data_IF_528111692045
#
_entry.id   IF_528111692045
#
_cell.length_a   1.000
_cell.length_b   1.000
_cell.length_c   1.000
_cell.angle_alpha   90.00
_cell.angle_beta   90.00
_cell.angle_gamma   90.00
#
_symmetry.space_group_name_H-M   'P 1'
#
loop_
_entity.id
_entity.type
_entity.pdbx_description
1 polymer ?
#
# COMPACT_ATOMS: atom_id res chain seq x y z
N UNK A 1 -21.23 -22.30 10.11
CA UNK A 1 -21.34 -21.28 9.02
C UNK A 1 -20.67 -19.74 9.16
N UNK A 2 -19.53 -19.91 8.42
CA UNK A 2 -19.23 -18.39 8.64
C UNK A 2 -20.41 -17.31 7.86
N UNK A 3 -20.66 -16.35 8.36
CA UNK A 3 -21.29 -15.41 7.70
C UNK A 3 -20.68 -13.90 7.39
N UNK A 4 -20.34 -13.37 6.69
CA UNK A 4 -19.98 -12.11 6.48
C UNK A 4 -20.90 -11.00 7.30
N UNK A 5 -20.39 -10.11 8.17
CA UNK A 5 -21.33 -9.26 8.21
C UNK A 5 -20.37 -7.82 8.51
N UNK A 6 -20.99 -6.91 7.46
CA UNK A 6 -20.27 -5.77 6.96
C UNK A 6 -21.67 -4.56 6.63
N UNK A 7 -20.88 -3.74 7.43
CA UNK A 7 -21.87 -1.94 6.87
C UNK A 7 -20.94 -1.96 5.49
N UNK A 8 -21.69 -1.63 4.70
CA UNK A 8 -21.06 -1.41 3.63
C UNK A 8 -20.64 0.25 3.07
N UNK A 9 -21.59 0.95 4.17
CA UNK A 9 -20.73 2.73 4.19
C UNK A 9 -19.46 2.14 4.92
N UNK A 10 -19.20 1.99 5.85
CA UNK A 10 -18.10 2.20 6.92
C UNK A 10 -17.12 1.39 5.88
N UNK A 11 -17.51 0.03 5.36
CA UNK A 11 -16.10 -0.42 4.57
C UNK A 11 -15.81 -0.03 3.22
N UNK A 12 -17.12 0.81 2.60
CA UNK A 12 -16.28 1.81 1.54
C UNK A 12 -15.53 2.52 2.12
N UNK A 13 -15.74 3.51 3.01
CA UNK A 13 -14.82 4.62 3.49
C UNK A 13 -13.50 4.14 4.09
N UNK A 14 -13.97 2.44 4.36
CA UNK A 14 -12.23 2.57 4.83
C UNK A 14 -11.61 1.93 3.57
N UNK A 15 -12.24 1.50 2.56
CA UNK A 15 -11.49 1.36 1.22
C UNK A 15 -10.62 2.36 0.73
N UNK A 16 -11.62 3.54 0.88
CA UNK A 16 -11.17 4.76 -0.14
C UNK A 16 -9.99 4.99 0.56
N UNK A 17 -9.61 4.97 1.85
CA UNK A 17 -8.54 5.41 2.81
C UNK A 17 -7.56 4.29 3.11
N UNK A 18 -7.74 3.48 2.27
CA UNK A 18 -6.76 2.29 2.01
C UNK A 18 -5.96 2.63 0.65
N UNK A 19 -6.96 3.29 -0.82
CA UNK A 19 -6.71 3.40 -1.74
C UNK A 19 -5.35 4.74 -1.63
N UNK A 20 -6.00 5.82 -0.23
CA UNK A 20 -5.29 7.14 -0.81
C UNK A 20 -3.96 6.71 0.03
N UNK A 21 -3.97 5.93 1.13
CA UNK A 21 -2.50 5.13 1.69
C UNK A 21 -1.60 4.56 0.67
N UNK A 22 -1.95 3.64 -0.19
CA UNK A 22 -1.97 2.94 -1.05
C UNK A 22 -0.72 3.90 -2.18
N UNK A 23 -1.67 5.06 -2.51
CA UNK A 23 -0.79 6.12 -3.44
C UNK A 23 0.39 7.05 -2.75
N UNK A 24 0.03 7.41 -1.46
CA UNK A 24 0.78 8.01 -0.65
C UNK A 24 1.97 7.52 -0.07
N UNK A 25 1.74 6.39 -0.03
CA UNK A 25 2.99 5.50 0.65
C UNK A 25 3.87 5.39 -1.08
N UNK A 26 3.85 4.77 -1.97
CA UNK A 26 4.58 5.08 -3.26
C UNK A 26 4.80 6.44 -3.55
N UNK A 27 3.88 7.25 -3.51
CA UNK A 27 4.67 8.10 -3.56
C UNK A 27 5.79 8.96 -2.95
N UNK A 28 6.07 8.35 -1.79
CA UNK A 28 6.66 8.71 -0.57
C UNK A 28 7.70 7.67 -0.97
N UNK A 29 7.80 6.46 -0.87
CA UNK A 29 8.92 5.63 -1.03
C UNK A 29 9.56 5.74 -2.31
N UNK A 30 8.53 6.33 -3.62
CA UNK A 30 9.56 6.63 -4.79
C UNK A 30 10.36 8.20 -4.38
N UNK A 31 9.81 8.63 -4.08
CA UNK A 31 10.68 9.91 -3.77
C UNK A 31 11.18 9.87 -2.88
N UNK A 32 11.71 9.50 -1.89
CA UNK A 32 12.46 9.03 -0.87
C UNK A 32 13.94 8.40 -1.29
N UNK A 33 13.71 7.46 -2.38
CA UNK A 33 14.69 6.34 -3.03
C UNK A 33 15.25 7.59 -4.00
N UNK A 34 14.38 8.20 -5.02
CA UNK A 34 14.67 9.04 -5.60
C UNK A 34 16.02 10.21 -5.44
N UNK A 35 15.37 10.86 -4.08
CA UNK A 35 16.01 12.01 -3.00
C UNK A 35 17.66 11.11 -2.72
N UNK A 36 17.26 9.76 -1.80
CA UNK A 36 18.68 9.58 -1.62
C UNK A 36 19.70 8.86 -2.83
N UNK A 37 19.29 8.36 -4.11
CA UNK A 37 20.23 7.91 -4.64
C UNK A 37 20.64 9.31 -5.38
N UNK A 38 19.96 10.56 -5.83
CA UNK A 38 20.36 12.20 -6.34
C UNK A 38 21.55 12.51 -4.92
N UNK A 39 22.29 12.02 -3.84
CA UNK A 39 22.83 12.31 -2.61
C UNK A 39 24.34 11.97 -3.18
N UNK A 40 24.96 13.25 -4.27
CA UNK A 40 26.23 12.80 -4.43
C UNK A 40 27.78 12.83 -3.30
N UNK A 41 27.18 13.49 -2.22
CA UNK A 41 27.87 14.21 -0.96
C UNK A 41 28.21 13.12 0.47
N UNK A 42 27.39 12.33 -0.10
CA UNK A 42 27.27 11.18 0.90
C UNK A 42 27.73 9.80 0.58
N UNK A 43 29.60 9.64 0.83
CA UNK A 43 30.10 8.39 0.04
C UNK A 43 30.56 7.39 0.96
N UNK A 44 30.00 6.64 1.97
CA UNK A 44 30.39 5.84 3.22
C UNK A 44 30.04 4.36 2.84
N UNK A 45 30.35 3.70 4.04
CA UNK A 45 30.09 2.14 4.11
C UNK A 45 28.61 2.19 4.33
N UNK A 46 28.27 3.14 5.14
CA UNK A 46 27.45 3.37 5.95
C UNK A 46 26.00 3.71 4.72
N UNK A 47 25.71 4.28 3.53
CA UNK A 47 25.37 4.78 2.62
C UNK A 47 24.92 3.19 2.56
N UNK A 48 25.85 2.83 1.81
CA UNK A 48 25.98 1.29 1.07
C UNK A 48 24.55 0.39 1.97
N UNK A 49 25.22 0.34 3.21
CA UNK A 49 24.00 -0.45 4.40
C UNK A 49 22.89 0.10 4.14
N UNK A 50 22.62 1.15 4.10
CA UNK A 50 21.06 1.73 3.95
C UNK A 50 20.88 1.87 3.00
N UNK A 51 21.57 1.81 1.37
CA UNK A 51 20.71 1.88 0.57
C UNK A 51 20.39 0.04 0.22
N UNK A 52 20.98 -0.86 1.06
CA UNK A 52 20.09 -2.17 0.83
C UNK A 52 18.73 -1.91 1.97
N UNK A 53 18.67 -1.30 3.18
CA UNK A 53 17.79 -0.90 3.36
C UNK A 53 16.01 -0.62 3.12
N UNK A 54 16.49 0.06 1.69
CA UNK A 54 16.00 1.04 1.08
C UNK A 54 15.08 0.21 0.29
N UNK A 55 16.20 -1.07 -0.63
CA UNK A 55 15.61 -1.57 -1.14
C UNK A 55 15.18 -2.91 -0.81
N UNK A 56 15.37 -3.21 0.59
CA UNK A 56 14.28 -4.18 1.55
C UNK A 56 12.70 -3.53 1.75
N UNK A 57 13.01 -2.16 2.04
CA UNK A 57 11.62 -1.32 2.25
C UNK A 57 10.52 -1.65 0.79
N UNK A 58 11.43 -1.40 -0.32
CA UNK A 58 10.80 -1.12 -1.58
C UNK A 58 10.15 -2.72 -1.83
N UNK A 59 10.93 -3.45 -1.71
CA UNK A 59 10.08 -5.17 -1.56
C UNK A 59 9.15 -5.19 -0.49
N UNK A 60 9.04 -4.84 0.37
CA UNK A 60 8.17 -4.82 1.19
C UNK A 60 6.66 -3.98 0.68
N UNK A 61 7.01 -2.89 0.31
CA UNK A 61 6.36 -1.87 -0.15
C UNK A 61 5.71 -3.05 -1.16
N UNK A 62 6.06 -3.26 -1.85
CA UNK A 62 5.59 -3.99 -3.43
C UNK A 62 4.53 -5.24 -2.54
N UNK A 63 4.86 -5.40 -1.52
CA UNK A 63 4.36 -6.76 -1.37
C UNK A 63 2.95 -6.18 -1.21
N UNK A 64 2.90 -5.36 -0.01
CA UNK A 64 1.97 -4.44 0.63
C UNK A 64 0.63 -4.18 -0.52
N UNK A 65 1.53 -3.55 -1.35
CA UNK A 65 0.68 -3.53 -2.44
C UNK A 65 -0.14 -3.99 -3.38
N UNK A 66 0.75 -5.45 -3.28
CA UNK A 66 0.02 -6.31 -4.06
C UNK A 66 -1.32 -6.88 -2.89
N UNK A 67 -1.12 -6.76 -1.90
CA UNK A 67 -2.12 -7.58 -0.61
C UNK A 67 -3.14 -6.50 -0.54
N UNK A 68 -2.72 -5.18 -0.52
CA UNK A 68 -4.11 -4.07 -0.65
C UNK A 68 -4.50 -4.00 -1.78
N UNK A 69 -4.18 -4.35 -3.49
CA UNK A 69 -4.96 -4.28 -4.01
C UNK A 69 -6.33 -5.19 -4.25
N UNK A 70 -5.62 -6.72 -4.48
CA UNK A 70 -6.05 -7.74 -3.99
C UNK A 70 -7.19 -8.04 -2.61
N UNK A 71 -6.79 -7.07 -1.77
CA UNK A 71 -8.26 -6.78 -0.52
C UNK A 71 -9.32 -5.80 -0.91
N UNK A 72 -8.39 -4.27 -1.87
CA UNK A 72 -9.22 -3.45 -2.40
C UNK A 72 -10.48 -4.50 -3.32
N UNK A 73 -10.23 -5.04 -4.44
CA UNK A 73 -11.14 -5.83 -4.86
C UNK A 73 -12.08 -6.58 -4.58
N UNK A 74 -11.63 -7.27 -3.80
CA UNK A 74 -12.57 -8.19 -3.24
C UNK A 74 -13.48 -7.61 -2.24
N UNK A 75 -13.04 -6.45 -1.62
CA UNK A 75 -14.28 -5.51 -0.81
C UNK A 75 -15.14 -5.15 -1.71
N UNK A 76 -14.37 -4.73 -2.97
CA UNK A 76 -15.89 -3.77 -3.66
C UNK A 76 -16.71 -4.63 -4.35
N UNK A 77 -16.07 -5.79 -4.60
CA UNK A 77 -16.88 -6.80 -5.21
C UNK A 77 -17.97 -6.77 -4.11
N UNK A 78 -17.84 -7.02 -2.94
CA UNK A 78 -18.50 -7.86 -1.89
C UNK A 78 -19.47 -6.79 -1.53
N UNK A 79 -19.35 -5.42 -1.75
CA UNK A 79 -19.93 -3.95 -1.39
C UNK A 79 -20.88 -4.12 -2.65
N UNK A 80 -20.52 -4.39 -3.89
CA UNK A 80 -21.72 -4.36 -4.81
C UNK A 80 -22.46 -5.58 -4.92
N UNK A 81 -21.98 -6.63 -4.39
CA UNK A 81 -23.13 -8.28 -4.29
C UNK A 81 -24.22 -7.88 -3.52
N UNK A 82 -23.41 -7.16 -2.19
CA UNK A 82 -24.40 -6.96 -1.09
C UNK A 82 -25.70 -6.04 -1.04
N UNK A 83 -24.94 -4.89 -2.07
CA UNK A 83 -26.11 -3.24 -2.30
C UNK A 83 -26.78 -3.85 -2.80
N UNK A 84 -27.28 -5.15 -4.37
CA UNK A 84 -27.64 -5.42 -5.07
C UNK A 84 -28.45 -6.68 -4.68
N UNK A 85 -28.57 -6.93 -3.14
CA UNK A 85 -29.04 -8.32 -2.78
C UNK A 85 -30.04 -7.71 -1.97
N UNK A 86 -31.72 -7.37 -2.35
CA UNK A 86 -32.59 -6.90 -1.96
C UNK A 86 -33.89 -8.58 -1.97
#
# INVERSE_FOLDING_TARGET
>A
MSRVQMDTEEVREFVGHLERFKELLNDEVNGLSGHFHNLDSWQDPRRDKFSEVLDNLKGTFNEFDEAAQEQIAWLKERIRVLEQDY
#
